data_IF_461307631185
#
_entry.id   IF_461307631185
#
_cell.length_a   1.000
_cell.length_b   1.000
_cell.length_c   1.000
_cell.angle_alpha   90.00
_cell.angle_beta   90.00
_cell.angle_gamma   90.00
#
_symmetry.space_group_name_H-M   'P 1'
#
loop_
_entity.id
_entity.type
_entity.pdbx_description
1 polymer ?
#
# COMPACT_ATOMS: atom_id res chain seq x y z
N UNK A 1 -3.97 8.90 -9.38
CA UNK A 1 -4.03 7.65 -9.79
C UNK A 1 -4.11 7.13 -8.09
N UNK A 2 -4.51 6.05 -7.83
CA UNK A 2 -4.64 5.28 -6.00
C UNK A 2 -3.33 3.91 -6.54
N UNK A 3 -2.72 4.44 -5.34
CA UNK A 3 -1.07 3.82 -5.26
C UNK A 3 -1.30 2.88 -4.05
N UNK A 4 -1.70 1.66 -3.92
CA UNK A 4 -1.23 0.57 -2.62
C UNK A 4 0.55 0.40 -2.35
N UNK A 5 0.91 1.18 -1.36
CA UNK A 5 1.94 0.42 -0.56
C UNK A 5 2.18 -0.33 -0.40
N UNK A 6 2.57 -1.62 -0.18
CA UNK A 6 3.02 -2.49 0.98
C UNK A 6 4.00 -2.42 1.38
N UNK A 7 4.53 -2.48 2.83
CA UNK A 7 6.05 -2.29 3.58
C UNK A 7 6.16 -0.59 3.80
N UNK A 8 4.72 0.23 3.80
CA UNK A 8 4.57 1.61 3.47
C UNK A 8 5.99 2.14 4.82
N UNK A 9 6.38 1.44 6.02
CA UNK A 9 7.15 1.69 6.89
C UNK A 9 8.52 1.91 6.99
N UNK A 10 8.35 0.70 5.95
CA UNK A 10 10.40 0.85 5.44
C UNK A 10 10.81 1.93 4.86
N UNK A 11 12.06 1.93 4.70
CA UNK A 11 12.88 2.84 3.99
C UNK A 11 11.98 3.18 2.61
N UNK A 12 11.70 2.45 1.65
CA UNK A 12 11.13 2.64 0.66
C UNK A 12 10.07 3.34 0.79
N UNK A 13 9.34 2.32 1.62
CA UNK A 13 7.37 3.05 1.48
C UNK A 13 7.59 4.49 2.23
N UNK A 14 8.18 4.55 2.76
CA UNK A 14 8.64 6.15 3.41
C UNK A 14 9.22 7.16 2.42
N UNK A 15 9.85 6.92 1.94
CA UNK A 15 10.28 7.47 0.70
C UNK A 15 9.44 7.68 -0.51
N UNK A 16 8.83 6.81 -0.75
CA UNK A 16 7.91 6.90 -1.80
C UNK A 16 6.20 7.89 -1.46
N UNK A 17 6.43 7.67 -0.26
CA UNK A 17 4.99 8.32 0.28
C UNK A 17 5.32 9.48 0.25
N UNK A 18 6.47 10.41 0.38
CA UNK A 18 7.05 11.78 -0.21
C UNK A 18 7.53 12.32 -1.28
N UNK A 19 7.24 11.42 -2.10
CA UNK A 19 7.85 11.35 -3.33
C UNK A 19 6.61 11.49 -4.33
N UNK A 20 5.76 10.52 -3.94
CA UNK A 20 4.04 10.41 -4.78
C UNK A 20 3.19 11.57 -4.05
N UNK A 21 3.22 12.25 -3.40
CA UNK A 21 2.12 13.10 -2.50
C UNK A 21 1.29 13.13 -3.12
N UNK A 22 1.73 13.97 -4.67
CA UNK A 22 0.86 14.58 -5.26
C UNK A 22 -1.06 13.05 -5.88
N UNK A 23 -0.20 11.96 -5.81
CA UNK A 23 -1.27 10.91 -5.97
C UNK A 23 -2.34 10.50 -4.47
N UNK A 24 -3.13 9.28 -5.03
CA UNK A 24 -3.93 9.21 -3.42
C UNK A 24 -2.99 7.82 -3.08
N UNK A 25 -2.70 7.72 -1.84
CA UNK A 25 -1.99 6.85 -1.43
C UNK A 25 -2.33 5.90 -0.24
N UNK A 26 -2.22 5.06 -0.34
CA UNK A 26 -2.89 3.85 0.76
C UNK A 26 -1.67 2.93 1.30
N UNK A 27 -0.60 3.76 2.39
CA UNK A 27 0.29 3.18 2.55
C UNK A 27 -0.14 1.43 3.81
N UNK A 28 0.37 0.27 3.94
CA UNK A 28 0.37 -0.93 4.56
C UNK A 28 1.29 -1.23 4.67
N UNK A 29 1.34 -1.92 6.02
CA UNK A 29 2.74 -2.43 6.33
C UNK A 29 1.98 -3.81 7.58
N UNK A 30 3.38 -4.28 8.32
CA UNK A 30 3.04 -5.02 9.85
C UNK A 30 2.73 -4.15 10.41
N UNK A 31 1.70 -4.30 11.84
CA UNK A 31 1.19 -5.88 11.79
C UNK A 31 -0.43 -5.45 11.26
N UNK A 32 -0.41 -4.21 10.30
CA UNK A 32 -1.79 -3.83 9.92
C UNK A 32 -2.20 -4.92 8.74
N UNK A 33 -1.70 -5.27 7.63
CA UNK A 33 -2.13 -6.13 6.89
C UNK A 33 -0.15 -7.03 6.62
N UNK A 34 -0.78 -8.23 6.63
CA UNK A 34 0.37 -9.01 6.14
C UNK A 34 -0.09 -9.56 4.87
N UNK A 35 0.75 -9.20 3.86
CA UNK A 35 0.88 -10.17 2.27
C UNK A 35 0.86 -11.23 2.33
N UNK A 36 1.21 -12.33 2.92
CA UNK A 36 1.14 -13.54 3.20
C UNK A 36 -0.11 -14.38 3.19
N UNK A 37 -0.94 -13.41 4.30
CA UNK A 37 -2.62 -13.57 4.05
C UNK A 37 -2.91 -13.14 2.70
N UNK A 38 -3.43 -14.10 1.93
CA UNK A 38 -3.66 -13.94 0.92
C UNK A 38 -5.42 -13.26 0.59
N UNK A 39 -6.05 -13.97 1.65
CA UNK A 39 -7.76 -13.33 2.03
C UNK A 39 -7.72 -11.99 2.52
N UNK A 40 -6.61 -11.87 3.18
CA UNK A 40 -6.78 -10.14 3.62
C UNK A 40 -5.89 -9.31 2.69
N UNK A 41 -5.40 -10.09 2.50
CA UNK A 41 -4.62 -8.75 0.80
C UNK A 41 -5.86 -8.19 -0.28
N UNK A 42 -6.33 -9.47 -0.72
CA UNK A 42 -7.41 -9.85 -1.64
C UNK A 42 -8.61 -8.65 -1.52
N UNK A 43 -8.59 -8.63 -0.08
CA UNK A 43 -9.64 -7.64 0.77
C UNK A 43 -9.14 -6.16 0.36
N UNK A 44 -8.24 -6.01 1.00
CA UNK A 44 -7.28 -4.51 1.13
C UNK A 44 -7.66 -4.01 -0.48
N UNK A 45 -7.15 -4.56 -1.30
CA UNK A 45 -6.68 -4.48 -2.64
C UNK A 45 -8.28 -4.05 -2.90
N UNK A 46 -9.46 -5.20 -2.89
CA UNK A 46 -10.68 -4.72 -3.72
C UNK A 46 -11.13 -3.35 -3.08
N UNK A 47 -11.09 -2.66 -2.06
CA UNK A 47 -11.77 -1.55 -0.85
C UNK A 47 -10.34 -0.46 -1.69
N UNK A 48 -9.41 -0.75 -1.75
CA UNK A 48 -8.74 0.24 -2.01
C UNK A 48 -9.08 0.92 -3.81
N UNK A 49 -8.93 -0.73 -4.72
CA UNK A 49 -9.24 -0.71 -6.25
C UNK A 49 -8.16 0.74 -6.70
N UNK A 50 -6.74 0.11 -6.41
CA UNK A 50 -5.54 0.90 -6.86
C UNK A 50 -5.40 0.41 -8.14
N UNK A 51 -4.81 1.73 -9.12
CA UNK A 51 -4.14 1.64 -10.34
C UNK A 51 -3.05 0.67 -10.20
N UNK A 52 -2.46 1.12 -9.00
CA UNK A 52 -0.81 0.63 -8.93
C UNK A 52 -0.57 0.06 -7.77
N UNK A 53 -0.21 -1.01 -7.42
CA UNK A 53 0.44 -1.82 -6.14
C UNK A 53 2.06 -1.58 -6.46
N UNK A 54 2.92 -1.15 -5.15
CA UNK A 54 3.92 -1.18 -4.89
C UNK A 54 4.47 -1.45 -3.83
#
# INVERSE_FOLDING_TARGET
MRIFITGGKGQLGAALQKTLAAHELTAVDLPELDITDKAALFTAVAQCQPDIII
#
